data_IF_961765375846
#
_entry.id   IF_961765375846
#
_cell.length_a   1.000
_cell.length_b   1.000
_cell.length_c   1.000
_cell.angle_alpha   90.00
_cell.angle_beta   90.00
_cell.angle_gamma   90.00
#
_symmetry.space_group_name_H-M   'P 1'
#
loop_
_entity.id
_entity.type
_entity.pdbx_description
1 polymer ?
#
# COMPACT_ATOMS: atom_id res chain seq x y z
N UNK A 1 -6.56 -11.46 14.23
CA UNK A 1 -5.96 -10.67 15.20
C UNK A 1 -5.33 -10.17 14.22
N UNK A 2 -5.26 -8.13 14.79
CA UNK A 2 -4.73 -7.11 14.29
C UNK A 2 -3.49 -7.16 13.90
N UNK A 3 -2.64 -7.03 12.89
CA UNK A 3 -0.99 -7.05 12.66
C UNK A 3 -0.76 -7.13 11.08
N UNK A 4 0.79 -6.63 11.04
CA UNK A 4 1.35 -6.55 9.61
C UNK A 4 0.93 -7.65 8.50
N UNK A 5 0.42 -7.23 7.79
CA UNK A 5 -0.05 -7.83 6.09
C UNK A 5 -1.50 -8.04 5.98
N UNK A 6 -2.72 -7.48 7.39
CA UNK A 6 -3.97 -7.35 7.49
C UNK A 6 -4.30 -6.44 6.68
N UNK A 7 -5.21 -6.33 5.97
CA UNK A 7 -6.56 -5.58 4.79
C UNK A 7 -7.40 -4.80 5.71
N UNK A 8 -7.82 -3.97 5.54
CA UNK A 8 -8.75 -3.47 5.94
C UNK A 8 -9.40 -2.63 4.82
N UNK A 9 -10.67 -2.67 4.67
CA UNK A 9 -11.71 -2.16 3.22
C UNK A 9 -13.17 -1.28 4.11
N UNK A 10 -12.69 -0.17 3.49
CA UNK A 10 -13.29 0.60 3.87
C UNK A 10 -15.04 0.46 3.98
N UNK A 11 -15.73 0.57 4.54
CA UNK A 11 -17.56 0.63 4.73
C UNK A 11 -17.82 1.73 4.51
N UNK A 12 -19.21 1.99 4.39
CA UNK A 12 -19.66 2.86 3.82
C UNK A 12 -20.02 4.17 5.28
N UNK A 13 -19.73 3.61 6.22
CA UNK A 13 -20.07 4.27 7.65
C UNK A 13 -18.93 4.91 8.49
N UNK A 14 -17.59 4.73 7.09
CA UNK A 14 -16.70 5.71 7.62
C UNK A 14 -16.46 6.63 6.76
N UNK A 15 -16.86 7.81 7.39
CA UNK A 15 -17.26 9.43 6.98
C UNK A 15 -15.81 10.21 6.21
N UNK A 16 -14.59 9.56 6.80
CA UNK A 16 -13.62 10.15 6.34
C UNK A 16 -13.03 10.24 4.35
N UNK A 17 -13.42 11.07 3.63
CA UNK A 17 -13.42 11.10 2.18
C UNK A 17 -11.88 10.46 1.83
N UNK A 18 -10.58 10.66 2.82
CA UNK A 18 -9.24 10.36 2.37
C UNK A 18 -9.38 8.56 2.34
N UNK A 19 -10.67 8.21 2.97
CA UNK A 19 -10.87 6.58 2.77
C UNK A 19 -11.59 6.29 2.31
N UNK A 20 -12.70 6.80 1.64
CA UNK A 20 -13.86 6.50 0.65
C UNK A 20 -13.41 5.49 -0.39
N UNK A 21 -13.96 4.10 -0.49
CA UNK A 21 -14.03 3.44 -1.12
C UNK A 21 -12.33 2.41 -1.56
N UNK A 22 -11.67 3.01 -0.33
CA UNK A 22 -10.35 2.11 0.13
C UNK A 22 -10.19 1.01 0.22
N UNK A 23 -9.03 0.32 0.21
CA UNK A 23 -8.31 -0.85 0.61
C UNK A 23 -6.90 -0.52 1.45
N UNK A 24 -6.78 -1.08 2.97
CA UNK A 24 -5.22 -0.33 3.58
C UNK A 24 -4.60 -1.57 3.82
N UNK A 25 -3.66 -1.66 3.54
CA UNK A 25 -2.73 -3.03 4.25
C UNK A 25 -2.39 -2.28 5.46
N UNK A 26 -2.19 -2.90 6.83
CA UNK A 26 -1.59 -2.52 7.58
C UNK A 26 0.34 -3.17 7.53
N UNK A 27 1.19 -2.58 7.67
CA UNK A 27 2.62 -2.62 7.95
C UNK A 27 3.13 -2.68 9.34
N UNK A 28 2.31 -1.85 10.04
CA UNK A 28 2.59 -2.10 11.32
C UNK A 28 1.45 -2.07 12.37
N UNK A 29 1.27 -2.74 13.51
CA UNK A 29 0.05 -2.77 14.21
C UNK A 29 0.97 -2.88 15.67
N UNK A 30 0.64 -2.08 17.06
CA UNK A 30 0.91 -2.28 17.89
C UNK A 30 0.25 -1.36 19.06
N UNK A 31 0.51 -1.08 20.25
CA UNK A 31 0.27 -0.18 21.17
C UNK A 31 -0.10 0.92 21.07
N UNK A 32 1.43 1.38 20.47
CA UNK A 32 1.22 3.08 20.36
C UNK A 32 0.32 3.49 18.90
N UNK A 33 0.26 2.65 18.13
CA UNK A 33 -0.57 2.99 17.11
C UNK A 33 -0.54 1.78 15.65
N UNK A 34 -1.14 2.45 14.62
CA UNK A 34 -1.16 1.05 13.23
C UNK A 34 -0.28 2.01 12.31
N UNK A 35 0.13 1.69 11.23
CA UNK A 35 0.81 2.01 9.81
C UNK A 35 0.42 1.55 8.35
N UNK A 36 0.01 2.49 7.77
CA UNK A 36 -0.20 1.54 6.56
C UNK A 36 -0.26 1.74 5.37
N UNK A 37 -0.63 1.11 4.18
CA UNK A 37 -1.16 2.10 3.11
C UNK A 37 -2.44 1.88 2.48
N UNK A 38 -2.87 2.77 1.81
CA UNK A 38 -4.15 2.38 0.94
C UNK A 38 -3.50 1.99 -0.31
N UNK A 39 -4.47 1.01 -0.90
CA UNK A 39 -3.43 -0.07 -1.88
C UNK A 39 -4.19 0.67 -3.54
N UNK A 40 -5.50 0.87 -3.28
CA UNK A 40 -6.22 1.03 -4.48
C UNK A 40 -6.65 3.03 -4.87
N UNK A 41 -5.59 4.11 -4.39
CA UNK A 41 -5.68 5.42 -5.01
C UNK A 41 -4.73 5.43 -5.41
N UNK A 42 -4.92 5.42 -6.90
CA UNK A 42 -3.54 6.10 -7.46
C UNK A 42 -3.28 7.46 -7.64
N UNK A 43 -1.81 7.81 -7.57
CA UNK A 43 -1.89 9.30 -7.79
C UNK A 43 -1.88 9.89 -9.19
N UNK A 44 -2.22 11.56 -8.97
CA UNK A 44 -2.84 11.82 -10.67
C UNK A 44 -1.02 11.98 -11.43
N UNK A 45 -0.18 11.70 -10.60
CA UNK A 45 0.87 11.71 -11.52
C UNK A 45 2.02 10.45 -11.39
N UNK A 46 2.65 9.93 -12.52
CA UNK A 46 3.58 9.07 -12.30
C UNK A 46 4.93 9.40 -11.41
N UNK A 47 5.72 8.32 -11.62
CA UNK A 47 7.02 8.35 -10.30
C UNK A 47 8.15 9.57 -10.31
N UNK A 48 7.80 9.73 -12.04
CA UNK A 48 9.06 10.01 -12.74
C UNK A 48 8.64 12.13 -12.75
N UNK A 49 7.95 12.05 -12.87
CA UNK A 49 7.35 13.96 -12.21
C UNK A 49 7.29 14.06 -10.75
N UNK A 50 7.63 13.31 -9.81
CA UNK A 50 7.88 13.69 -8.69
C UNK A 50 9.73 13.95 -8.34
N UNK A 51 10.46 13.84 -9.21
CA UNK A 51 11.78 14.15 -9.32
C UNK A 51 12.25 15.13 -10.29
N UNK A 52 12.61 16.54 -9.84
CA UNK A 52 13.32 17.68 -10.36
C UNK A 52 14.06 17.36 -11.33
N UNK A 53 14.99 16.55 -11.53
CA UNK A 53 15.57 16.26 -12.58
C UNK A 53 15.71 14.39 -12.80
N UNK A 54 14.86 14.02 -13.09
CA UNK A 54 14.90 12.55 -13.38
C UNK A 54 15.66 12.26 -14.77
N UNK A 55 16.36 10.93 -14.42
CA UNK A 55 17.48 10.57 -15.37
C UNK A 55 16.87 10.05 -16.77
N UNK A 56 17.76 10.55 -17.83
CA UNK A 56 17.10 10.05 -19.21
C UNK A 56 17.11 8.33 -19.09
N UNK A 57 16.36 7.66 -19.00
CA UNK A 57 16.04 6.03 -18.89
C UNK A 57 15.32 5.63 -20.08
N UNK A 58 15.41 5.42 -21.45
CA UNK A 58 15.29 5.27 -22.58
C UNK A 58 13.80 3.95 -22.84
N UNK A 59 14.86 2.48 -21.36
CA UNK A 59 14.27 1.68 -21.65
C UNK A 59 13.51 1.09 -20.41
N UNK A 60 13.39 2.07 -19.46
CA UNK A 60 12.41 1.91 -18.22
C UNK A 60 11.29 2.57 -18.84
N UNK A 61 10.02 1.70 -17.99
CA UNK A 61 8.71 2.16 -17.88
C UNK A 61 8.77 3.28 -17.48
N UNK A 62 8.67 4.00 -18.09
CA UNK A 62 8.40 5.57 -17.66
C UNK A 62 7.27 6.11 -16.75
N UNK A 63 5.92 4.66 -16.88
CA UNK A 63 4.88 5.10 -16.29
C UNK A 63 4.67 4.49 -15.67
N UNK A 64 5.61 4.62 -14.15
CA UNK A 64 5.61 3.23 -12.79
C UNK A 64 4.49 4.22 -11.82
N UNK A 65 3.14 3.52 -11.55
CA UNK A 65 2.31 4.22 -11.01
C UNK A 65 2.33 4.33 -9.67
N UNK A 66 2.11 5.27 -9.02
CA UNK A 66 2.20 5.66 -7.29
C UNK A 66 0.57 5.80 -7.40
N UNK A 67 1.01 5.40 -5.76
CA UNK A 67 -0.49 5.20 -5.46
C UNK A 67 -0.30 6.40 -3.98
N UNK A 68 -1.49 6.98 -3.40
CA UNK A 68 -1.19 8.02 -2.60
C UNK A 68 -1.94 6.78 -1.04
N UNK A 69 -0.88 6.41 -0.60
CA UNK A 69 -0.87 5.97 0.89
C UNK A 69 -1.17 6.02 1.67
N UNK A 70 -1.72 7.78 1.91
CA UNK A 70 -2.40 7.96 2.93
C UNK A 70 -2.17 9.90 3.03
N UNK A 71 -3.13 10.44 4.30
CA UNK A 71 -3.06 11.79 4.31
C UNK A 71 -1.79 11.79 5.29
N UNK A 72 -0.90 11.31 5.28
CA UNK A 72 0.20 11.84 6.54
C UNK A 72 1.56 11.39 5.43
N UNK A 73 2.35 12.18 5.92
CA UNK A 73 3.91 12.68 5.09
C UNK A 73 3.96 12.38 3.34
N UNK A 74 2.14 13.24 2.81
CA UNK A 74 2.33 13.03 1.46
C UNK A 74 3.28 12.97 0.08
N UNK A 75 3.94 13.43 0.49
CA UNK A 75 5.36 13.87 -0.10
C UNK A 75 6.67 13.01 -0.19
N UNK A 76 6.93 11.92 1.07
CA UNK A 76 7.36 10.86 1.16
C UNK A 76 6.86 9.60 0.23
N UNK A 77 8.38 9.55 -0.23
CA UNK A 77 7.88 8.24 -1.29
C UNK A 77 8.10 7.23 0.01
N UNK A 78 7.30 5.92 -0.42
CA UNK A 78 7.16 4.41 0.38
C UNK A 78 6.92 3.44 -0.04
N UNK A 79 8.19 2.16 0.06
CA UNK A 79 7.96 0.93 -1.18
C UNK A 79 7.87 0.14 -0.64
N UNK A 80 6.74 -0.62 -1.06
CA UNK A 80 6.08 -2.01 -1.01
C UNK A 80 7.05 -3.10 -1.87
N UNK A 81 7.96 -4.16 -1.54
CA UNK A 81 8.68 -5.17 -2.57
C UNK A 81 8.11 -6.15 -2.46
N UNK A 82 7.64 -6.53 -3.54
CA UNK A 82 7.05 -8.39 -3.59
C UNK A 82 7.89 -9.26 -4.12
N UNK A 83 8.59 -10.25 -3.73
CA UNK A 83 9.52 -11.05 -3.95
C UNK A 83 10.13 -11.67 -3.57
N UNK A 84 11.45 -12.44 -3.53
CA UNK A 84 12.15 -13.44 -2.53
C UNK A 84 13.40 -12.62 -2.34
N UNK A 85 13.92 -11.70 -2.91
CA UNK A 85 15.01 -11.32 -2.48
C UNK A 85 15.22 -9.64 -2.00
N UNK A 86 14.76 -9.27 -0.72
CA UNK A 86 14.40 -7.61 -0.25
C UNK A 86 15.71 -6.75 -0.44
N UNK A 87 14.93 -5.93 -0.98
CA UNK A 87 16.14 -4.71 -0.93
C UNK A 87 16.97 -4.86 0.12
N UNK A 88 18.03 -4.11 0.53
CA UNK A 88 18.79 -4.15 2.03
C UNK A 88 18.18 -3.17 2.98
N UNK A 89 18.12 -3.53 4.26
CA UNK A 89 17.09 -2.92 5.22
C UNK A 89 15.93 -2.89 5.34
N UNK A 90 15.15 -3.60 4.43
CA UNK A 90 13.93 -3.49 4.26
C UNK A 90 13.21 -4.49 5.67
N UNK A 91 11.71 -4.22 5.42
CA UNK A 91 11.55 -4.91 6.74
C UNK A 91 10.43 -5.77 6.32
N UNK A 92 10.33 -7.43 6.62
CA UNK A 92 9.19 -8.09 6.26
C UNK A 92 7.64 -7.48 7.06
N UNK A 93 6.96 -7.30 6.30
CA UNK A 93 5.51 -7.31 6.31
C UNK A 93 4.32 -8.57 6.25
N UNK A 94 4.62 -9.25 5.51
CA UNK A 94 4.13 -10.52 5.53
C UNK A 94 5.02 -10.94 4.53
N UNK A 95 4.96 -12.78 4.26
CA UNK A 95 5.75 -13.75 3.51
C UNK A 95 6.18 -12.96 2.08
N UNK A 96 7.42 -13.29 1.89
CA UNK A 96 7.36 -12.21 0.73
C UNK A 96 7.14 -10.70 0.03
N UNK A 97 6.46 -10.29 1.16
CA UNK A 97 6.07 -8.51 0.87
C UNK A 97 6.98 -8.13 2.06
N UNK A 98 8.06 -6.91 1.49
CA UNK A 98 8.83 -6.14 2.55
C UNK A 98 8.53 -4.85 1.96
N UNK A 99 8.67 -3.47 3.03
CA UNK A 99 9.15 -2.58 3.47
C UNK A 99 9.82 -1.64 3.52
N UNK A 100 10.19 -0.74 2.72
CA UNK A 100 11.40 0.35 2.87
C UNK A 100 12.73 -0.30 2.12
N UNK A 101 13.50 -0.45 2.15
CA UNK A 101 14.78 -0.43 1.70
C UNK A 101 15.77 -0.07 1.80
N UNK A 102 17.22 0.13 1.34
CA UNK A 102 17.60 1.34 1.13
C UNK A 102 17.74 1.87 -0.68
N UNK A 103 16.72 2.24 -0.70
CA UNK A 103 16.57 2.55 -2.27
C UNK A 103 17.54 4.02 -2.33
N UNK A 104 18.37 3.99 -3.31
CA UNK A 104 19.51 5.10 -3.40
C UNK A 104 19.03 6.29 -4.69
N UNK A 105 18.73 5.37 -5.56
CA UNK A 105 18.62 5.90 -6.91
C UNK A 105 17.15 5.74 -7.46
N UNK A 106 16.58 7.28 -8.16
CA UNK A 106 15.25 6.43 -9.26
C UNK A 106 15.62 5.25 -10.31
N UNK A 107 17.06 5.11 -10.48
CA UNK A 107 17.38 4.18 -11.62
C UNK A 107 17.30 2.83 -11.14
N UNK A 108 17.76 2.27 -9.77
CA UNK A 108 17.44 1.33 -8.95
C UNK A 108 15.95 1.28 -8.94
N UNK A 109 14.95 2.07 -8.35
CA UNK A 109 13.66 1.91 -8.48
C UNK A 109 13.28 1.17 -9.99
N UNK A 110 13.75 2.03 -10.79
CA UNK A 110 12.81 1.70 -11.84
C UNK A 110 13.49 0.27 -13.13
N UNK A 111 14.96 -0.24 -12.04
CA UNK A 111 14.94 -1.39 -12.72
C UNK A 111 14.64 -2.78 -12.35
N UNK A 112 13.70 -2.57 -11.31
CA UNK A 112 12.90 -3.41 -11.09
C UNK A 112 11.63 -3.78 -11.65
N UNK A 113 11.39 -5.21 -11.61
CA UNK A 113 9.82 -5.55 -12.34
C UNK A 113 8.71 -4.18 -12.01
N UNK A 114 8.35 -3.70 -12.75
CA UNK A 114 6.68 -2.88 -12.01
C UNK A 114 5.78 -3.93 -11.26
N UNK A 115 5.50 -5.38 -11.60
CA UNK A 115 4.68 -5.97 -10.41
C UNK A 115 5.53 -6.20 -9.61
N UNK A 116 6.66 -5.99 -9.25
CA UNK A 116 7.38 -6.36 -8.04
C UNK A 116 7.76 -5.90 -7.04
N UNK A 117 7.15 -4.03 -7.69
CA UNK A 117 7.31 -2.55 -6.68
C UNK A 117 5.70 -2.18 -6.85
N UNK A 118 5.32 -1.87 -5.23
CA UNK A 118 4.20 -0.46 -4.94
C UNK A 118 4.65 0.39 -4.43
N UNK A 119 4.47 1.34 -4.87
CA UNK A 119 5.35 2.85 -4.78
C UNK A 119 3.71 3.56 -4.15
N UNK A 120 4.27 4.35 -2.85
CA UNK A 120 2.88 5.26 -2.52
C UNK A 120 3.96 6.46 -1.86
N UNK A 121 2.99 7.59 -1.82
CA UNK A 121 3.11 8.58 -1.40
C UNK A 121 2.32 9.06 0.25
N UNK A 122 2.80 9.47 0.88
CA UNK A 122 2.34 9.27 2.52
C UNK A 122 1.92 7.87 2.70
N UNK A 123 1.34 8.11 4.04
CA UNK A 123 0.74 6.58 4.51
C UNK A 123 -0.48 7.34 5.36
N UNK A 124 -1.10 6.21 5.60
CA UNK A 124 -2.56 6.01 6.67
C UNK A 124 -1.75 5.87 8.39
N UNK A 125 -2.11 6.48 9.02
CA UNK A 125 -1.48 6.45 10.48
C UNK A 125 -2.98 6.30 11.51
N UNK A 126 -2.63 5.77 12.90
CA UNK A 126 -3.66 5.58 13.37
C UNK A 126 -3.10 5.55 14.70
N UNK A 127 -3.09 6.34 15.69
CA UNK A 127 -2.84 6.55 17.42
C UNK A 127 -3.24 5.28 17.77
N UNK A 128 -2.41 4.97 18.95
CA UNK A 128 -3.13 3.92 20.05
C UNK A 128 -4.55 3.66 20.50
N UNK A 129 -5.29 2.30 19.99
CA UNK A 129 -6.49 1.79 20.11
C UNK A 129 -7.50 2.63 19.19
N UNK A 130 -7.19 3.35 18.35
CA UNK A 130 -7.79 4.35 17.26
C UNK A 130 -8.83 3.18 16.11
N UNK A 131 -7.82 2.65 15.34
CA UNK A 131 -8.19 1.51 14.39
C UNK A 131 -9.01 0.26 15.45
N UNK A 132 -8.81 -0.13 16.32
CA UNK A 132 -9.72 -0.83 16.71
C UNK A 132 -11.05 -0.39 17.50
N UNK A 133 -10.95 0.80 17.57
CA UNK A 133 -12.22 1.80 17.87
C UNK A 133 -12.88 1.52 16.36
N UNK A 134 -12.20 2.31 15.79
CA UNK A 134 -13.04 2.07 13.92
C UNK A 134 -13.77 1.06 13.68
N UNK A 135 -13.14 -0.28 13.59
CA UNK A 135 -13.28 -1.42 13.60
C UNK A 135 -14.92 -1.80 14.30
N UNK A 136 -14.54 -1.83 16.05
CA UNK A 136 -15.93 -1.59 16.44
C UNK A 136 -16.85 -1.08 16.23
N UNK A 137 -17.21 0.73 15.69
CA UNK A 137 -17.69 1.19 14.88
C UNK A 137 -18.12 0.82 13.64
N UNK A 138 -17.76 -0.47 13.18
CA UNK A 138 -18.06 -0.82 12.19
C UNK A 138 -17.55 -0.23 10.65
N UNK A 139 -16.43 0.75 10.45
CA UNK A 139 -16.23 1.53 9.54
C UNK A 139 -15.19 1.16 8.59
N UNK A 140 -14.56 0.08 9.14
CA UNK A 140 -13.76 -1.05 8.29
C UNK A 140 -13.98 -2.69 8.69
N UNK A 141 -13.71 -3.07 7.37
CA UNK A 141 -13.75 -4.57 7.39
C UNK A 141 -12.58 -5.12 7.37
N UNK A 142 -12.56 -6.47 8.05
CA UNK A 142 -10.78 -6.76 8.48
C UNK A 142 -10.37 -7.99 7.69
N UNK A 143 -9.69 -8.12 7.11
CA UNK A 143 -9.57 -9.14 5.78
C UNK A 143 -8.06 -9.96 6.14
N UNK A 144 -7.93 -11.11 5.98
CA UNK A 144 -6.52 -12.04 6.21
C UNK A 144 -6.54 -12.44 4.61
N UNK A 145 -5.78 -12.61 3.51
CA UNK A 145 -4.88 -13.21 2.47
C UNK A 145 -3.81 -13.29 2.83
N UNK A 146 -3.57 -13.97 1.65
CA UNK A 146 -2.10 -14.01 1.07
C UNK A 146 -1.58 -12.56 0.40
N UNK A 147 -1.06 -11.73 0.96
CA UNK A 147 -1.07 -10.36 0.52
C UNK A 147 0.04 -10.30 -0.68
N UNK A 148 1.22 -11.20 -0.96
CA UNK A 148 2.16 -11.50 -1.79
C UNK A 148 1.16 -11.58 -3.56
N UNK A 149 0.01 -13.08 -2.94
CA UNK A 149 -0.90 -12.66 -4.13
C UNK A 149 -1.68 -12.26 -4.54
N UNK A 150 -2.30 -10.86 -3.61
CA UNK A 150 -2.98 -10.01 -3.91
C UNK A 150 -2.54 -8.77 -4.60
N UNK A 151 -1.02 -8.58 -4.06
CA UNK A 151 -0.76 -7.48 -4.54
C UNK A 151 0.22 -7.59 -5.89
N UNK A 152 0.12 -8.99 -6.31
CA UNK A 152 0.63 -9.53 -7.55
C UNK A 152 -0.93 -9.94 -9.20
N UNK A 153 -1.76 -9.38 -8.00
CA UNK A 153 -3.10 -9.82 -8.98
C UNK A 153 -3.25 -8.32 -10.22
N UNK A 154 -4.39 -8.65 -10.85
CA UNK A 154 -4.57 -7.58 -11.58
C UNK A 154 -5.27 -6.29 -10.35
N UNK A 155 -4.54 -5.12 -10.85
CA UNK A 155 -5.03 -4.36 -9.72
C UNK A 155 -6.57 -3.60 -9.21
N UNK A 156 -6.75 -3.77 -10.78
CA UNK A 156 -8.23 -3.39 -10.76
C UNK A 156 -9.59 -4.12 -10.54
N UNK A 157 -8.87 -5.75 -10.18
CA UNK A 157 -9.96 -6.38 -10.05
C UNK A 157 -10.12 -6.33 -8.42
N UNK A 158 -9.96 -5.56 -7.20
CA UNK A 158 -10.12 -5.46 -5.99
C UNK A 158 -10.57 -4.40 -5.61
N UNK A 159 -10.66 -3.33 -6.71
CA UNK A 159 -11.20 -1.80 -6.41
C UNK A 159 -12.97 -1.72 -5.85
N UNK A 160 -13.33 -0.83 -5.08
CA UNK A 160 -14.42 -0.11 -5.20
C UNK A 160 -14.52 -0.52 -3.67
N UNK A 161 -14.13 -0.37 -2.46
CA UNK A 161 -14.20 -0.92 -1.12
C UNK A 161 -14.83 -2.04 -0.93
N UNK A 162 -15.53 -2.47 0.62
CA UNK A 162 -15.67 -3.64 1.38
C UNK A 162 -15.99 -4.54 0.22
N UNK A 163 -17.27 -4.54 -0.59
CA UNK A 163 -17.88 -5.57 -1.13
C UNK A 163 -17.27 -6.16 -2.37
N UNK A 164 -16.50 -5.30 -3.38
CA UNK A 164 -16.05 -5.75 -4.60
C UNK A 164 -14.95 -6.08 -4.36
N UNK A 165 -14.00 -5.98 -2.91
CA UNK A 165 -12.19 -6.24 -2.47
C UNK A 165 -13.15 -8.02 -1.60
N UNK A 166 -14.28 -8.09 -0.82
CA UNK A 166 -14.77 -9.43 -0.43
C UNK A 166 -14.66 -10.47 -1.82
N UNK A 167 -15.66 -9.75 -2.52
CA UNK A 167 -15.96 -10.96 -3.64
C UNK A 167 -14.59 -11.48 -4.55
N UNK A 168 -13.37 -10.20 -4.68
CA UNK A 168 -12.49 -10.92 -5.27
C UNK A 168 -11.65 -11.62 -4.37
N UNK A 169 -11.67 -11.59 -3.16
CA UNK A 169 -10.87 -12.39 -1.75
C UNK A 169 -11.34 -13.93 -1.93
N UNK A 170 -12.61 -13.95 -2.18
CA UNK A 170 -13.01 -15.61 -2.20
C UNK A 170 -12.70 -16.06 -3.54
N UNK A 171 -11.82 -15.41 -4.14
CA UNK A 171 -11.28 -16.05 -5.61
C UNK A 171 -9.84 -16.53 -5.43
N UNK A 172 -9.32 -15.40 -4.33
CA UNK A 172 -7.86 -15.83 -4.21
C UNK A 172 -7.36 -17.31 -3.46
#
# INVERSE_FOLDING_TARGET
>A
MLGPGTLLAAREELSDPNFDSTIVVLCQHGSEGSYGFVLNRPAHMPLVELFENPPEMPSAPKNRKVYMGGPVQEGELQILQVGLEPAPGSQEVSPGVYLGGAWTTLEEILSVDPKNLRLFLGYSGWGGGQLKREIELGAWEVFQTDLQALLLSPEDAWFGGADPFKRFIATL
#
